data_IF_409126738491
#
_entry.id   IF_409126738491
#
_cell.length_a   1.000
_cell.length_b   1.000
_cell.length_c   1.000
_cell.angle_alpha   90.00
_cell.angle_beta   90.00
_cell.angle_gamma   90.00
#
_symmetry.space_group_name_H-M   'P 1'
#
loop_
_entity.id
_entity.type
_entity.pdbx_description
1 polymer ?
#
# COMPACT_ATOMS: atom_id res chain seq x y z
N UNK A 1 -41.55 -16.84 -9.44
CA UNK A 1 -40.97 -15.67 -8.92
C UNK A 1 -39.18 -15.87 -7.95
N UNK A 2 -38.62 -14.81 -8.78
CA UNK A 2 -37.32 -15.14 -8.36
C UNK A 2 -36.64 -14.92 -7.07
N UNK A 3 -36.57 -15.36 -5.91
CA UNK A 3 -36.14 -15.04 -4.63
C UNK A 3 -34.41 -14.34 -4.90
N UNK A 4 -33.86 -13.49 -4.74
CA UNK A 4 -32.79 -12.67 -4.62
C UNK A 4 -31.70 -13.31 -3.91
N UNK A 5 -30.62 -13.83 -3.99
CA UNK A 5 -29.48 -14.16 -2.99
C UNK A 5 -28.56 -13.21 -2.76
N UNK A 6 -28.67 -13.16 -1.50
CA UNK A 6 -28.28 -12.20 -0.75
C UNK A 6 -26.49 -12.21 -0.75
N UNK A 7 -25.46 -11.46 -1.46
CA UNK A 7 -24.73 -11.68 -1.60
C UNK A 7 -23.86 -11.17 -0.36
N UNK A 8 -23.40 -11.69 0.65
CA UNK A 8 -22.84 -11.49 1.79
C UNK A 8 -21.05 -11.33 1.86
N UNK A 9 -21.00 -10.04 1.35
CA UNK A 9 -19.47 -9.37 1.79
C UNK A 9 -18.40 -9.86 2.94
N UNK A 10 -17.79 -10.69 2.21
CA UNK A 10 -16.33 -11.23 2.95
C UNK A 10 -15.70 -10.28 3.57
N UNK A 11 -15.58 -9.46 4.95
CA UNK A 11 -14.69 -9.03 5.77
C UNK A 11 -13.38 -9.64 6.60
N UNK A 12 -12.44 -9.29 6.51
CA UNK A 12 -11.07 -9.74 6.66
C UNK A 12 -11.16 -10.88 8.34
N UNK A 13 -12.32 -10.49 9.29
CA UNK A 13 -12.44 -10.83 10.33
C UNK A 13 -12.89 -12.80 9.53
N UNK A 14 -13.78 -12.53 8.97
CA UNK A 14 -14.39 -13.79 8.09
C UNK A 14 -13.38 -14.55 8.00
N UNK A 15 -11.95 -14.41 7.05
CA UNK A 15 -11.41 -15.02 6.29
C UNK A 15 -10.21 -15.62 7.15
N UNK A 16 -9.87 -15.08 8.12
CA UNK A 16 -9.25 -15.33 9.32
C UNK A 16 -9.61 -16.77 10.28
N UNK A 17 -11.18 -16.13 10.50
CA UNK A 17 -11.90 -17.39 11.06
C UNK A 17 -12.08 -18.47 10.15
N UNK A 18 -12.27 -18.37 8.99
CA UNK A 18 -12.29 -19.56 8.06
C UNK A 18 -11.25 -20.30 8.35
N UNK A 19 -10.12 -19.80 8.20
CA UNK A 19 -8.84 -20.36 8.04
C UNK A 19 -8.89 -21.41 8.93
N UNK A 20 -8.97 -20.93 10.28
CA UNK A 20 -8.88 -21.17 11.80
C UNK A 20 -9.94 -22.76 12.05
N UNK A 21 -11.03 -22.43 11.86
CA UNK A 21 -11.87 -23.41 11.56
C UNK A 21 -11.72 -25.10 10.71
N UNK A 22 -11.16 -24.10 9.27
CA UNK A 22 -11.06 -24.96 8.57
C UNK A 22 -9.71 -26.18 8.40
N UNK A 23 -8.42 -25.83 8.89
CA UNK A 23 -7.46 -26.76 9.50
C UNK A 23 -7.47 -27.13 11.03
N UNK A 24 -8.03 -26.61 11.78
CA UNK A 24 -8.10 -27.20 13.10
C UNK A 24 -9.32 -28.08 13.47
N UNK A 25 -10.44 -28.08 12.71
CA UNK A 25 -11.16 -28.70 13.42
C UNK A 25 -12.41 -29.68 11.95
N UNK A 26 -12.23 -29.27 10.50
CA UNK A 26 -13.05 -29.84 9.39
C UNK A 26 -11.48 -30.78 9.47
N UNK A 27 -10.41 -31.02 9.34
CA UNK A 27 -9.52 -31.55 9.40
C UNK A 27 -9.47 -32.90 10.06
N UNK A 28 -10.13 -32.81 11.41
CA UNK A 28 -10.72 -33.48 12.50
C UNK A 28 -11.29 -34.38 12.38
N UNK A 29 -12.14 -34.06 11.56
CA UNK A 29 -13.43 -34.67 11.12
C UNK A 29 -14.83 -34.28 12.19
N UNK A 30 -14.88 -32.77 13.31
CA UNK A 30 -15.94 -32.35 14.27
C UNK A 30 -16.97 -31.87 13.37
N UNK A 31 -18.48 -32.03 14.01
CA UNK A 31 -19.38 -32.23 13.55
C UNK A 31 -19.71 -30.59 13.12
N UNK A 32 -20.21 -30.13 12.03
CA UNK A 32 -20.35 -28.89 11.71
C UNK A 32 -21.67 -28.36 12.87
N UNK A 33 -22.70 -28.75 13.48
CA UNK A 33 -23.35 -27.96 14.67
C UNK A 33 -22.13 -27.37 15.78
N UNK A 34 -21.33 -28.21 16.65
CA UNK A 34 -20.81 -27.92 17.65
C UNK A 34 -19.70 -26.60 16.71
N UNK A 35 -18.83 -26.83 15.91
CA UNK A 35 -18.47 -25.72 15.34
C UNK A 35 -19.17 -24.47 15.21
N UNK A 36 -20.47 -24.49 14.61
CA UNK A 36 -21.57 -23.23 14.65
C UNK A 36 -21.57 -22.82 15.96
N UNK A 37 -21.77 -23.31 16.61
CA UNK A 37 -21.52 -23.01 18.72
C UNK A 37 -20.67 -22.68 19.01
N UNK A 38 -19.73 -22.79 18.65
CA UNK A 38 -18.25 -22.22 19.05
C UNK A 38 -18.00 -21.29 18.44
N UNK A 39 -17.82 -20.71 17.30
CA UNK A 39 -17.61 -19.34 16.84
C UNK A 39 -18.40 -18.81 16.45
N UNK A 40 -19.76 -18.95 16.65
CA UNK A 40 -21.01 -18.20 16.37
C UNK A 40 -21.11 -17.90 14.67
N UNK A 41 -21.13 -19.30 14.29
CA UNK A 41 -21.04 -19.24 12.98
C UNK A 41 -22.20 -20.38 12.53
N UNK A 42 -23.25 -19.12 11.52
CA UNK A 42 -24.64 -19.84 10.84
C UNK A 42 -24.11 -21.32 10.54
N UNK A 43 -24.43 -22.17 10.94
CA UNK A 43 -24.53 -23.50 10.27
C UNK A 43 -24.59 -24.20 8.21
N UNK A 44 -25.48 -23.12 8.02
CA UNK A 44 -25.70 -23.12 6.82
C UNK A 44 -24.40 -22.32 5.74
N UNK A 45 -23.45 -21.55 6.62
CA UNK A 45 -22.21 -20.80 5.95
C UNK A 45 -20.92 -21.97 6.08
N UNK A 46 -21.05 -22.73 7.01
CA UNK A 46 -20.41 -24.24 7.53
C UNK A 46 -20.55 -25.08 6.77
N UNK A 47 -21.89 -25.51 6.10
CA UNK A 47 -21.87 -26.51 4.99
C UNK A 47 -21.61 -25.75 3.35
N UNK A 48 -22.21 -24.50 3.14
CA UNK A 48 -21.40 -24.38 2.13
C UNK A 48 -19.78 -24.30 1.97
N UNK A 49 -19.07 -23.82 3.21
CA UNK A 49 -17.82 -23.73 3.29
C UNK A 49 -17.14 -25.32 2.83
N UNK A 50 -18.10 -26.60 3.95
CA UNK A 50 -17.43 -27.90 3.62
C UNK A 50 -17.96 -28.41 2.02
N UNK A 51 -18.90 -27.77 1.45
CA UNK A 51 -19.52 -28.16 -0.13
C UNK A 51 -18.16 -27.18 -0.74
N UNK A 52 -17.69 -26.32 -1.07
CA UNK A 52 -16.60 -25.35 -1.70
C UNK A 52 -15.34 -26.55 -1.77
N UNK A 53 -14.79 -27.22 -0.35
CA UNK A 53 -13.63 -27.72 -0.16
C UNK A 53 -13.86 -29.37 -0.86
N UNK A 54 -15.08 -29.67 -1.03
CA UNK A 54 -15.03 -31.10 -1.61
C UNK A 54 -15.30 -30.72 -2.93
N UNK A 55 -15.28 -30.08 -3.50
CA UNK A 55 -15.96 -28.93 -4.92
C UNK A 55 -14.15 -28.79 -5.38
N UNK A 56 -13.48 -28.45 -4.75
CA UNK A 56 -12.00 -28.12 -4.93
C UNK A 56 -11.51 -29.04 -4.82
N UNK A 57 -11.38 -30.09 -3.74
CA UNK A 57 -10.74 -31.90 -4.02
C UNK A 57 -10.91 -32.48 -5.18
N UNK A 58 -12.21 -31.97 -5.54
CA UNK A 58 -12.64 -32.93 -6.90
C UNK A 58 -12.02 -32.48 -8.14
N UNK A 59 -12.38 -31.21 -8.32
CA UNK A 59 -11.38 -30.36 -9.15
C UNK A 59 -9.85 -30.68 -9.06
N UNK A 60 -9.15 -30.75 -8.35
CA UNK A 60 -7.61 -30.96 -8.22
C UNK A 60 -7.56 -32.73 -8.62
N UNK A 61 -8.55 -33.20 -8.47
CA UNK A 61 -8.67 -35.07 -8.44
C UNK A 61 -8.83 -35.29 -9.87
N UNK A 62 -9.84 -34.18 -10.52
CA UNK A 62 -9.94 -33.75 -12.21
C UNK A 62 -8.87 -33.69 -13.00
N UNK A 63 -8.10 -33.31 -12.45
CA UNK A 63 -7.32 -32.78 -13.10
C UNK A 63 -5.91 -33.89 -13.33
N UNK A 64 -6.08 -35.01 -12.73
CA UNK A 64 -5.53 -35.79 -13.12
C UNK A 64 -5.65 -37.12 -13.76
N UNK A 65 -6.85 -37.61 -14.61
CA UNK A 65 -7.31 -38.29 -15.09
C UNK A 65 -7.91 -37.71 -16.52
N UNK A 66 -7.59 -37.33 -17.63
CA UNK A 66 -7.95 -37.50 -18.84
C UNK A 66 -7.37 -37.91 -19.78
N UNK A 67 -7.27 -39.13 -20.57
CA UNK A 67 -6.55 -39.41 -21.35
C UNK A 67 -5.85 -39.69 -22.64
N UNK A 68 -4.75 -39.49 -23.19
CA UNK A 68 -4.35 -39.28 -24.46
C UNK A 68 -4.90 -38.72 -25.91
N UNK A 69 -5.30 -37.12 -25.93
CA UNK A 69 -4.90 -36.97 -27.43
C UNK A 69 -3.31 -36.27 -27.45
N UNK A 70 -3.12 -37.31 -28.36
CA UNK A 70 -1.41 -36.64 -28.31
C UNK A 70 -1.77 -35.10 -29.60
N UNK A 71 -1.95 -34.33 -28.64
CA UNK A 71 -1.35 -32.62 -28.93
C UNK A 71 -0.62 -32.61 -29.11
N UNK A 72 0.66 -33.03 -30.39
CA UNK A 72 1.29 -32.33 -31.26
C UNK A 72 1.94 -30.97 -30.37
N UNK A 73 2.58 -30.53 -29.63
CA UNK A 73 3.19 -29.62 -28.80
C UNK A 73 3.74 -28.39 -30.02
N UNK A 74 2.60 -27.79 -30.49
CA UNK A 74 3.08 -26.53 -31.35
C UNK A 74 4.20 -25.71 -31.10
N UNK A 75 5.43 -25.96 -31.34
CA UNK A 75 6.58 -25.42 -30.86
C UNK A 75 6.42 -23.94 -30.68
N UNK A 76 6.31 -23.59 -29.59
CA UNK A 76 6.15 -22.09 -29.53
C UNK A 76 7.83 -21.80 -29.21
N UNK A 77 8.59 -21.52 -30.71
CA UNK A 77 9.58 -21.34 -31.04
C UNK A 77 10.52 -19.83 -30.41
N UNK A 78 9.35 -19.15 -29.83
CA UNK A 78 9.94 -17.79 -29.84
C UNK A 78 9.36 -17.26 -28.45
N UNK A 79 9.42 -17.65 -27.44
CA UNK A 79 9.92 -17.28 -26.46
C UNK A 79 10.97 -17.68 -25.58
N UNK A 80 12.13 -16.43 -26.03
CA UNK A 80 13.09 -16.68 -25.21
C UNK A 80 12.85 -16.64 -24.00
N UNK A 81 12.85 -17.41 -22.87
CA UNK A 81 12.22 -17.34 -21.80
C UNK A 81 14.05 -16.82 -20.95
N UNK A 82 14.06 -15.72 -20.06
CA UNK A 82 14.79 -15.55 -19.34
C UNK A 82 15.60 -16.21 -18.83
N UNK A 83 16.99 -16.59 -18.75
CA UNK A 83 17.44 -17.34 -17.76
C UNK A 83 17.20 -16.78 -16.54
N UNK A 84 18.27 -17.44 -15.49
CA UNK A 84 18.58 -17.34 -14.17
C UNK A 84 19.30 -16.29 -13.92
N UNK A 85 21.02 -16.11 -14.87
CA UNK A 85 21.21 -15.09 -15.08
C UNK A 85 21.08 -13.56 -15.52
N UNK A 86 19.86 -13.84 -16.44
CA UNK A 86 19.44 -12.61 -16.91
C UNK A 86 18.31 -12.05 -15.53
N UNK A 87 17.69 -12.57 -14.64
CA UNK A 87 16.63 -12.49 -13.53
C UNK A 87 18.02 -11.74 -12.42
N UNK A 88 18.84 -12.43 -12.21
CA UNK A 88 19.82 -11.72 -11.20
C UNK A 88 20.53 -10.08 -11.80
N UNK A 89 20.57 -10.38 -13.16
CA UNK A 89 21.10 -8.78 -13.43
C UNK A 89 20.00 -7.95 -13.14
N UNK A 90 18.96 -7.79 -13.49
CA UNK A 90 17.46 -7.61 -13.27
C UNK A 90 17.32 -7.49 -11.71
N UNK A 91 17.81 -8.58 -11.13
CA UNK A 91 17.57 -7.92 -9.68
C UNK A 91 18.68 -6.36 -9.04
N UNK A 92 19.98 -7.02 -9.35
CA UNK A 92 20.82 -5.90 -9.25
C UNK A 92 20.48 -4.51 -10.20
N UNK A 93 19.97 -4.73 -11.02
CA UNK A 93 19.75 -3.38 -11.66
C UNK A 93 18.50 -2.59 -11.04
N UNK A 94 17.53 -3.28 -10.53
CA UNK A 94 16.39 -2.87 -9.62
C UNK A 94 16.99 -2.30 -8.43
N UNK A 95 17.59 -2.96 -7.70
CA UNK A 95 18.16 -2.75 -6.29
C UNK A 95 18.68 -1.55 -6.14
N UNK A 96 19.56 -1.48 -7.70
CA UNK A 96 20.50 0.01 -7.25
C UNK A 96 19.47 1.01 -7.86
N UNK A 97 18.56 1.11 -8.53
CA UNK A 97 17.40 2.25 -8.76
C UNK A 97 16.14 1.44 -9.32
N UNK A 98 15.41 1.73 -8.07
CA UNK A 98 13.71 1.42 -8.05
C UNK A 98 12.58 2.15 -8.68
N UNK A 99 13.31 3.04 -9.76
CA UNK A 99 12.32 3.69 -10.82
C UNK A 99 12.60 3.60 -11.85
N UNK A 100 13.62 2.40 -12.26
CA UNK A 100 14.17 2.11 -14.04
C UNK A 100 12.47 1.68 -14.41
N UNK A 101 12.29 1.74 -15.56
CA UNK A 101 11.32 1.73 -16.53
C UNK A 101 11.84 0.14 -17.37
N UNK A 102 10.78 -0.46 -17.77
CA UNK A 102 10.75 -1.53 -18.33
C UNK A 102 11.65 -1.56 -19.76
N UNK A 103 11.03 0.12 -20.19
CA UNK A 103 12.31 0.12 -21.38
C UNK A 103 13.68 -0.20 -20.99
N UNK A 104 14.04 1.05 -20.22
CA UNK A 104 15.53 0.62 -19.15
C UNK A 104 16.09 -0.82 -19.06
N UNK A 105 14.91 -1.72 -18.49
CA UNK A 105 15.34 -2.89 -18.49
C UNK A 105 15.52 -3.41 -19.16
N UNK A 106 15.04 -3.04 -20.95
CA UNK A 106 15.37 -3.86 -21.88
C UNK A 106 16.48 -3.33 -22.67
N UNK A 107 16.50 -2.45 -22.76
CA UNK A 107 17.77 -1.69 -23.19
C UNK A 107 19.01 -2.14 -22.32
N UNK A 108 18.82 -1.94 -21.03
CA UNK A 108 20.28 -2.89 -19.95
C UNK A 108 20.20 -4.07 -20.13
N UNK A 109 19.20 -5.26 -20.80
CA UNK A 109 19.13 -6.52 -20.93
C UNK A 109 20.25 -7.12 -22.54
N UNK A 110 19.73 -5.86 -23.30
CA UNK A 110 20.32 -6.00 -24.37
C UNK A 110 22.03 -5.64 -24.43
N UNK A 111 22.29 -4.46 -24.14
CA UNK A 111 23.54 -3.95 -23.86
C UNK A 111 24.41 -5.29 -23.12
N UNK A 112 23.74 -5.84 -22.32
CA UNK A 112 25.04 -6.79 -21.35
C UNK A 112 24.82 -7.98 -22.24
N UNK A 113 23.99 -8.27 -22.58
CA UNK A 113 23.92 -9.71 -23.17
C UNK A 113 23.68 -9.82 -24.76
N UNK A 114 24.89 -10.10 -25.40
CA UNK A 114 24.77 -9.65 -26.93
C UNK A 114 24.09 -10.97 -27.88
N UNK A 115 22.83 -10.01 -28.81
CA UNK A 115 21.89 -11.20 -28.98
C UNK A 115 20.52 -11.76 -28.12
N UNK A 116 20.86 -11.03 -27.34
CA UNK A 116 19.29 -11.12 -26.73
C UNK A 116 18.30 -9.93 -27.16
N UNK A 117 17.42 -10.09 -27.94
CA UNK A 117 16.21 -9.75 -27.91
C UNK A 117 14.90 -9.94 -27.47
N UNK A 118 14.48 -9.31 -26.52
CA UNK A 118 13.11 -9.36 -25.19
C UNK A 118 12.84 -8.30 -25.41
N UNK A 119 11.15 -7.93 -26.11
CA UNK A 119 9.91 -7.38 -25.80
C UNK A 119 9.58 -6.54 -24.39
N UNK A 120 9.47 -5.58 -24.71
CA UNK A 120 8.77 -4.54 -22.94
C UNK A 120 7.42 -5.91 -22.33
N UNK A 121 7.26 -6.33 -22.90
CA UNK A 121 5.45 -7.41 -22.78
C UNK A 121 6.22 -8.89 -22.03
N UNK A 122 7.57 -9.71 -22.71
CA UNK A 122 8.13 -10.27 -22.14
C UNK A 122 8.94 -9.65 -21.01
N UNK A 123 9.62 -8.75 -20.65
CA UNK A 123 10.08 -8.63 -19.55
C UNK A 123 9.42 -8.40 -18.15
N UNK A 124 8.03 -7.51 -18.39
CA UNK A 124 6.99 -7.54 -17.76
C UNK A 124 6.27 -8.80 -17.25
N UNK A 125 5.91 -9.70 -18.27
CA UNK A 125 5.64 -10.85 -18.03
C UNK A 125 6.84 -11.69 -16.94
N UNK A 126 7.91 -11.81 -17.11
CA UNK A 126 8.92 -12.38 -16.91
C UNK A 126 9.13 -12.09 -15.06
N UNK A 127 8.46 -10.33 -14.85
CA UNK A 127 9.03 -10.22 -13.62
C UNK A 127 7.59 -10.32 -12.46
N UNK A 128 6.51 -10.78 -13.47
CA UNK A 128 5.38 -10.63 -12.73
C UNK A 128 5.23 -12.54 -12.55
N UNK A 129 5.41 -13.62 -13.45
CA UNK A 129 5.40 -14.76 -13.37
C UNK A 129 6.30 -15.51 -13.32
N UNK A 130 7.78 -15.25 -13.34
CA UNK A 130 8.75 -15.88 -12.47
C UNK A 130 9.05 -15.04 -11.24
N UNK A 131 9.05 -13.98 -11.02
CA UNK A 131 9.88 -13.04 -9.71
C UNK A 131 9.23 -12.74 -9.15
N UNK A 132 7.66 -13.20 -9.19
CA UNK A 132 6.77 -11.77 -8.31
C UNK A 132 6.81 -10.95 -7.95
N UNK A 133 7.27 -9.52 -9.00
CA UNK A 133 7.95 -8.18 -8.76
C UNK A 133 6.56 -7.90 -9.00
N UNK A 134 5.87 -6.38 -8.04
CA UNK A 134 4.91 -5.82 -8.52
C UNK A 134 5.06 -4.19 -8.14
N UNK A 135 4.66 -3.74 -8.70
CA UNK A 135 4.88 -2.41 -9.04
C UNK A 135 4.03 -1.71 -7.60
N UNK A 136 4.61 -0.86 -6.65
CA UNK A 136 4.57 -0.45 -5.40
C UNK A 136 4.73 1.22 -5.49
N UNK A 137 3.92 2.01 -5.25
CA UNK A 137 3.93 3.46 -5.11
C UNK A 137 5.36 3.55 -4.66
N UNK A 138 6.16 4.47 -5.10
CA UNK A 138 7.46 5.16 -4.59
C UNK A 138 7.46 6.19 -3.44
N UNK A 139 7.95 5.74 -2.46
CA UNK A 139 8.05 6.57 -1.02
C UNK A 139 8.90 7.40 -1.42
N UNK A 140 9.14 8.70 -1.62
CA UNK A 140 10.24 9.88 -1.20
C UNK A 140 10.60 10.05 -0.29
N UNK A 141 11.65 9.31 0.43
CA UNK A 141 12.74 10.24 1.38
C UNK A 141 13.27 11.04 1.21
N UNK A 142 13.27 12.61 2.15
CA UNK A 142 14.34 13.43 2.11
C UNK A 142 15.53 12.73 2.01
N UNK A 143 16.35 13.00 1.32
CA UNK A 143 17.62 12.08 1.88
C UNK A 143 19.00 12.46 2.91
N UNK A 144 18.68 13.81 3.53
CA UNK A 144 19.12 14.67 4.48
C UNK A 144 18.19 13.55 6.01
N UNK A 145 17.09 13.25 5.89
CA UNK A 145 16.30 12.10 6.81
C UNK A 145 17.08 11.07 7.26
N UNK A 146 17.48 10.28 5.46
CA UNK A 146 18.37 9.00 5.86
C UNK A 146 20.08 9.34 5.98
N UNK A 147 20.59 10.52 6.72
CA UNK A 147 21.90 10.71 6.51
C UNK A 147 22.63 10.18 7.69
N UNK A 148 23.82 8.96 7.60
CA UNK A 148 24.16 8.33 9.12
C UNK A 148 24.17 8.99 10.11
N UNK A 149 24.36 10.29 9.65
CA UNK A 149 24.31 11.33 11.10
C UNK A 149 23.18 11.81 11.97
N UNK A 150 22.25 11.69 10.93
CA UNK A 150 20.83 12.06 11.47
C UNK A 150 20.37 10.54 12.10
N UNK A 151 20.48 9.40 11.77
CA UNK A 151 19.83 8.49 11.75
C UNK A 151 20.39 8.03 13.33
N UNK A 152 22.03 8.58 13.16
CA UNK A 152 22.97 8.49 15.29
C UNK A 152 22.39 9.36 15.45
N UNK A 153 21.93 10.10 15.19
CA UNK A 153 21.28 11.64 15.83
C UNK A 153 20.38 11.14 16.46
N UNK A 154 19.49 10.79 16.12
CA UNK A 154 17.88 10.11 16.45
C UNK A 154 17.91 8.58 17.32
N UNK A 155 19.15 7.75 17.01
CA UNK A 155 19.88 7.00 18.08
C UNK A 155 19.43 7.35 18.89
N UNK A 156 20.65 8.02 19.25
CA UNK A 156 21.24 8.63 20.33
C UNK A 156 20.37 9.50 21.42
N UNK A 157 19.28 10.22 20.64
CA UNK A 157 18.09 10.56 21.51
C UNK A 157 17.61 10.02 22.10
N UNK A 158 16.84 8.62 21.51
CA UNK A 158 15.97 7.47 22.23
C UNK A 158 16.65 7.17 23.26
N UNK A 159 18.01 6.69 22.61
CA UNK A 159 18.41 5.86 23.75
C UNK A 159 18.57 6.93 25.25
N UNK A 160 18.76 8.00 24.69
CA UNK A 160 18.80 9.10 26.28
C UNK A 160 17.81 8.63 27.22
N UNK A 161 16.77 8.80 25.56
CA UNK A 161 14.95 9.44 26.32
C UNK A 161 14.55 8.02 27.19
N UNK A 162 15.29 7.05 26.50
CA UNK A 162 14.85 5.92 27.37
C UNK A 162 15.79 5.40 28.84
N UNK A 163 17.01 5.88 28.55
CA UNK A 163 17.79 5.66 29.96
C UNK A 163 17.40 6.66 31.31
N UNK A 164 16.56 7.91 30.96
CA UNK A 164 16.04 8.73 31.67
C UNK A 164 14.86 7.98 32.71
N UNK A 165 14.86 7.88 33.38
CA UNK A 165 14.02 7.10 34.74
C UNK A 165 12.76 8.47 35.01
N UNK A 166 13.24 9.72 34.64
CA UNK A 166 11.92 10.60 34.65
C UNK A 166 11.12 10.95 33.41
N UNK A 167 11.24 9.85 32.79
CA UNK A 167 10.81 10.23 31.28
C UNK A 167 9.88 8.85 31.25
N UNK A 168 8.31 9.11 31.29
CA UNK A 168 7.43 7.80 30.74
C UNK A 168 6.57 8.20 30.49
N UNK A 169 6.76 7.48 28.82
CA UNK A 169 5.93 7.97 27.67
C UNK A 169 4.31 7.97 27.84
N UNK A 170 4.29 6.65 29.05
CA UNK A 170 2.93 6.41 29.41
C UNK A 170 1.89 6.98 30.44
N UNK A 171 2.80 7.94 31.09
CA UNK A 171 2.11 8.41 32.61
C UNK A 171 2.77 10.49 31.89
N UNK A 172 3.83 10.70 31.56
CA UNK A 172 4.22 11.92 32.23
C UNK A 172 4.63 12.31 30.30
N UNK A 173 4.22 11.86 29.17
CA UNK A 173 4.87 12.43 27.78
C UNK A 173 3.65 13.04 27.54
N UNK A 174 3.70 14.79 26.74
CA UNK A 174 2.48 14.61 25.68
C UNK A 174 3.21 15.24 24.67
N UNK A 175 2.83 14.50 23.41
CA UNK A 175 3.51 14.68 21.85
C UNK A 175 2.84 15.57 21.05
N UNK A 176 3.06 16.67 20.53
CA UNK A 176 2.76 17.59 19.95
C UNK A 176 3.12 17.67 18.34
N UNK A 177 2.30 17.33 17.57
CA UNK A 177 2.50 17.19 15.98
C UNK A 177 1.84 18.04 15.24
N UNK A 178 1.89 18.74 14.12
CA UNK A 178 1.49 19.48 13.04
C UNK A 178 1.18 18.85 12.06
N UNK A 179 -0.39 18.60 11.28
CA UNK A 179 -0.61 18.05 10.40
C UNK A 179 -1.11 19.26 9.19
N UNK A 180 -0.40 19.21 8.00
CA UNK A 180 -0.90 20.36 7.27
C UNK A 180 -1.97 19.59 6.37
N UNK A 181 -3.44 20.33 5.89
CA UNK A 181 -4.19 20.04 5.07
C UNK A 181 -4.20 20.92 3.90
N UNK A 182 -4.27 20.24 2.54
CA UNK A 182 -4.56 20.93 1.11
C UNK A 182 -6.06 21.25 1.54
N UNK A 183 -6.98 21.92 1.50
CA UNK A 183 -8.13 22.04 1.35
C UNK A 183 -8.27 21.66 0.28
N UNK A 184 -7.39 22.10 -0.68
CA UNK A 184 -7.65 21.67 -2.27
C UNK A 184 -7.78 20.71 -3.18
N UNK A 185 -8.57 19.67 -2.53
CA UNK A 185 -8.56 18.42 -3.23
C UNK A 185 -9.54 18.38 -3.91
N UNK A 186 -9.41 18.25 -4.98
CA UNK A 186 -9.92 17.80 -6.62
C UNK A 186 -9.89 16.95 -6.65
N UNK A 187 -11.15 15.74 -6.78
CA UNK A 187 -10.89 14.22 -7.39
C UNK A 187 -9.45 13.97 -8.09
N UNK A 188 -8.85 13.30 -8.19
CA UNK A 188 -8.26 12.77 -9.33
C UNK A 188 -8.41 12.22 -10.29
N UNK A 189 -9.76 11.64 -10.54
CA UNK A 189 -10.36 10.59 -11.30
C UNK A 189 -11.71 11.56 -11.89
N UNK A 190 -12.38 11.89 -12.79
CA UNK A 190 -13.58 12.02 -13.22
C UNK A 190 -13.95 10.94 -14.39
N UNK A 191 -15.38 11.64 -14.91
CA UNK A 191 -15.75 10.77 -16.13
C UNK A 191 -15.83 11.74 -17.25
N UNK A 192 -15.44 11.18 -18.58
CA UNK A 192 -15.94 12.31 -19.78
C UNK A 192 -16.33 11.31 -20.83
N UNK A 193 -16.65 11.78 -22.02
CA UNK A 193 -17.25 10.54 -23.22
C UNK A 193 -15.97 10.43 -23.76
N UNK A 194 -16.05 8.76 -24.29
CA UNK A 194 -14.75 7.97 -24.54
C UNK A 194 -14.34 8.87 -25.95
N UNK A 195 -12.64 9.27 -25.87
CA UNK A 195 -12.27 9.72 -27.05
C UNK A 195 -11.93 11.27 -25.97
N UNK A 196 -12.82 11.64 -25.51
CA UNK A 196 -12.58 13.37 -24.50
C UNK A 196 -11.86 13.49 -22.80
N UNK A 197 -11.10 14.16 -22.96
CA UNK A 197 -10.58 14.59 -22.30
C UNK A 197 -11.46 14.83 -20.80
N UNK A 198 -11.79 14.75 -19.76
CA UNK A 198 -12.19 15.09 -18.18
C UNK A 198 -11.69 15.99 -17.91
N UNK A 199 -12.29 17.49 -18.47
CA UNK A 199 -11.53 19.23 -17.61
C UNK A 199 -12.30 19.51 -16.85
N UNK A 200 -11.66 19.80 -15.29
CA UNK A 200 -12.20 20.70 -14.07
C UNK A 200 -11.19 22.01 -14.60
N UNK A 201 -12.04 22.82 -14.93
CA UNK A 201 -11.45 24.13 -14.39
C UNK A 201 -11.88 25.00 -13.01
N UNK A 202 -10.27 24.90 -12.56
CA UNK A 202 -10.07 25.21 -11.05
C UNK A 202 -9.57 26.28 -10.94
N UNK A 203 -10.29 27.30 -10.18
CA UNK A 203 -10.03 28.56 -9.53
C UNK A 203 -8.19 28.01 -9.05
N UNK A 204 -7.40 28.83 -9.90
CA UNK A 204 -5.89 29.04 -9.20
C UNK A 204 -5.68 29.44 -8.06
N UNK A 205 -6.49 30.41 -7.46
CA UNK A 205 -6.72 30.33 -6.03
C UNK A 205 -6.45 29.47 -5.01
N UNK A 206 -5.29 29.05 -4.67
CA UNK A 206 -5.21 28.43 -3.28
C UNK A 206 -5.57 28.84 -2.43
N UNK A 207 -6.72 28.37 -1.87
CA UNK A 207 -7.03 28.78 -0.22
C UNK A 207 -6.16 28.65 0.98
N UNK A 208 -6.33 29.03 1.57
CA UNK A 208 -5.64 29.45 3.17
C UNK A 208 -4.88 27.88 3.37
N UNK A 209 -3.73 27.07 3.23
CA UNK A 209 -3.14 26.55 3.64
C UNK A 209 -3.59 26.53 5.43
N UNK A 210 -4.26 24.96 5.56
CA UNK A 210 -4.75 24.63 7.07
C UNK A 210 -3.72 24.16 7.64
N UNK A 211 -3.54 23.91 8.98
CA UNK A 211 -2.83 23.28 9.44
C UNK A 211 -3.52 22.84 10.69
N UNK A 212 -3.49 21.24 11.54
CA UNK A 212 -4.03 21.23 12.68
C UNK A 212 -2.80 20.76 13.66
N UNK A 213 -3.07 21.69 14.48
CA UNK A 213 -1.21 21.31 15.43
C UNK A 213 -2.53 20.29 16.62
N UNK A 214 -2.17 19.35 16.79
CA UNK A 214 -2.52 17.93 18.07
C UNK A 214 -1.97 18.18 19.09
N UNK A 215 -1.90 18.14 19.98
CA UNK A 215 -1.67 17.18 21.76
C UNK A 215 -1.83 16.09 22.16
N UNK A 216 -1.55 15.48 21.78
CA UNK A 216 -2.03 13.80 22.63
C UNK A 216 -0.89 13.38 24.05
N UNK A 217 -1.55 12.48 24.77
CA UNK A 217 -1.13 11.76 25.60
C UNK A 217 -1.40 10.42 25.28
N UNK A 218 -1.03 9.55 26.19
CA UNK A 218 -1.45 7.84 26.40
C UNK A 218 -3.18 8.03 27.00
N UNK A 219 -3.33 8.81 27.32
CA UNK A 219 -4.85 9.02 28.05
C UNK A 219 -5.70 9.46 26.97
N UNK A 220 -5.21 10.06 26.07
CA UNK A 220 -6.19 10.57 24.79
C UNK A 220 -5.21 11.87 24.01
N UNK A 221 -6.51 12.91 23.50
CA UNK A 221 -6.61 13.65 23.19
C UNK A 221 -6.12 15.42 23.85
N UNK A 222 -5.33 16.11 24.13
CA UNK A 222 -5.85 17.11 25.30
C UNK A 222 -6.29 18.14 24.68
N UNK A 223 -5.29 18.05 23.75
CA UNK A 223 -5.97 19.59 22.75
C UNK A 223 -5.71 19.72 21.24
N UNK A 224 -6.18 20.58 20.13
CA UNK A 224 -6.91 19.93 18.92
C UNK A 224 -6.50 21.86 18.33
N UNK A 225 -5.66 22.64 18.22
CA UNK A 225 -5.78 24.10 17.65
C UNK A 225 -5.74 24.15 16.21
N UNK A 226 -6.59 24.94 15.58
CA UNK A 226 -6.43 24.95 13.92
C UNK A 226 -5.72 26.43 13.53
N UNK A 227 -4.93 25.92 12.74
CA UNK A 227 -4.36 27.17 11.88
C UNK A 227 -4.33 27.58 10.48
N UNK A 228 -5.38 28.72 10.58
CA UNK A 228 -5.56 28.82 9.03
C UNK A 228 -4.36 30.29 8.80
N UNK A 229 -4.21 30.22 7.76
CA UNK A 229 -2.79 31.07 6.82
C UNK A 229 -3.69 31.60 6.63
N UNK A 230 -4.36 32.71 6.96
CA UNK A 230 -5.27 33.57 6.29
C UNK A 230 -3.99 34.87 5.73
N UNK A 231 -3.68 34.61 4.57
CA UNK A 231 -3.13 35.95 3.82
C UNK A 231 -3.42 37.09 3.77
N UNK A 232 -3.13 38.09 5.04
CA UNK A 232 -3.99 39.34 5.68
C UNK A 232 -2.65 39.74 5.04
N UNK A 233 -2.44 40.87 3.88
CA UNK A 233 -1.81 41.85 3.56
C UNK A 233 -2.34 42.91 4.98
N UNK A 234 -1.67 42.85 5.70
CA UNK A 234 -1.89 44.16 6.58
C UNK A 234 -0.31 44.93 6.31
N UNK A 235 -0.95 46.50 5.86
CA UNK A 235 -0.01 47.11 5.82
C UNK A 235 0.36 47.78 7.07
N UNK A 236 1.55 47.16 7.85
CA UNK A 236 1.43 47.87 9.34
C UNK A 236 2.49 49.21 8.90
N UNK A 237 1.57 50.57 8.62
CA UNK A 237 1.83 51.94 8.86
C UNK A 237 2.47 52.16 10.74
N UNK A 238 3.44 51.95 11.11
CA UNK A 238 4.56 51.98 11.81
C UNK A 238 4.48 53.73 11.95
N UNK A 239 3.25 54.40 12.68
CA UNK A 239 3.33 55.67 13.54
C UNK A 239 4.68 55.99 14.34
N UNK A 240 5.81 56.42 13.92
CA UNK A 240 6.77 56.39 14.76
C UNK A 240 6.33 57.80 15.85
N UNK A 241 5.74 57.81 17.27
CA UNK A 241 5.42 58.73 18.24
C UNK A 241 7.04 59.74 18.29
N UNK A 242 7.05 60.46 17.38
CA UNK A 242 8.09 61.48 17.80
C UNK A 242 7.52 62.25 19.34
N UNK A 243 8.29 61.67 20.52
CA UNK A 243 8.65 62.76 21.58
C UNK A 243 9.43 63.66 21.51
N UNK A 244 8.85 64.57 21.62
CA UNK A 244 9.68 65.51 20.88
C UNK A 244 11.04 66.35 22.16
N UNK A 245 12.29 65.98 21.95
CA UNK A 245 13.02 66.96 22.64
C UNK A 245 12.68 68.01 22.04
N UNK A 246 12.74 68.71 22.96
CA UNK A 246 13.30 70.35 23.13
C UNK A 246 12.96 71.31 24.35
N UNK A 247 14.10 72.12 24.73
CA UNK A 247 15.54 72.02 25.27
C UNK A 247 15.21 72.24 26.79
#
# INVERSE_FOLDING_TARGET
MSESGDVYEFNDQNKFQMYEVFNTEVSNQVQEPQVGEKYAIPVSTLKSWVKAAKEASKKEEALEVDDAIEEQPKKNQHLRKLEKEHTKFLEEFIDNNPVVTLDQMVDALSDKFEGLSISKSGVDKHLKESWSYTLKRITKIPAKRNSPDVIELRFRAVEAWIKDSNISFMQNCIFIDEAGFNLHTVKSQGRSKKGEPAKVVVATTRGPPVSILGAICSLGVINVGLKIFILSFIHINFTQSNDGVVP
#
